data_IF_605550037851
#
_entry.id   IF_605550037851
#
_cell.length_a   1.000
_cell.length_b   1.000
_cell.length_c   1.000
_cell.angle_alpha   90.00
_cell.angle_beta   90.00
_cell.angle_gamma   90.00
#
_symmetry.space_group_name_H-M   'P 1'
#
loop_
_entity.id
_entity.type
_entity.pdbx_description
1 polymer ?
#
# COMPACT_ATOMS: atom_id res chain seq x y z
N UNK A 1 15.66 -10.11 -1.49
CA UNK A 1 15.21 -9.06 -0.92
C UNK A 1 14.87 -8.01 -2.02
N UNK A 2 13.64 -7.27 -1.11
CA UNK A 2 13.39 -6.47 -2.01
C UNK A 2 13.57 -5.22 -1.33
N UNK A 3 13.38 -3.66 -2.19
CA UNK A 3 13.82 -2.41 -1.59
C UNK A 3 12.66 -1.62 -2.13
N UNK A 4 12.15 -0.75 -0.57
CA UNK A 4 10.92 -0.27 -0.58
C UNK A 4 11.28 1.00 -0.87
N UNK A 5 11.28 2.10 -1.35
CA UNK A 5 11.35 3.56 -1.67
C UNK A 5 9.70 4.37 -1.58
N UNK A 6 9.94 5.87 -1.20
CA UNK A 6 8.83 6.70 -1.24
C UNK A 6 8.78 6.55 -2.71
N UNK A 7 7.92 6.92 -3.51
CA UNK A 7 7.67 7.17 -4.96
C UNK A 7 7.56 8.66 -5.48
N UNK A 8 6.00 8.68 -4.59
CA UNK A 8 5.72 10.04 -4.25
C UNK A 8 4.61 10.49 -3.50
N UNK A 9 4.55 12.34 -3.25
CA UNK A 9 3.74 12.59 -2.62
C UNK A 9 2.52 13.01 -3.25
N UNK A 10 1.24 12.95 -2.67
CA UNK A 10 0.21 12.99 -3.78
C UNK A 10 -1.15 13.21 -2.68
N UNK A 11 -1.57 14.97 -2.48
CA UNK A 11 -2.90 15.01 -1.65
C UNK A 11 -3.00 14.32 -0.52
N UNK A 12 -1.72 14.82 0.20
CA UNK A 12 -1.34 13.92 1.84
C UNK A 12 -1.43 12.35 1.41
N UNK A 13 -1.10 12.26 1.08
CA UNK A 13 -0.85 10.42 0.56
C UNK A 13 0.52 10.43 0.45
N UNK A 14 1.49 9.19 0.77
CA UNK A 14 2.46 8.83 0.04
C UNK A 14 2.52 7.55 -0.33
N UNK A 15 2.90 7.39 -1.85
CA UNK A 15 3.41 6.01 -2.51
C UNK A 15 4.23 5.49 -2.38
N UNK A 16 4.05 4.31 -2.10
CA UNK A 16 5.61 3.07 -2.06
C UNK A 16 5.51 2.60 -2.81
N UNK A 17 6.90 2.35 -3.36
CA UNK A 17 7.23 1.29 -4.33
C UNK A 17 8.28 0.30 -3.94
N UNK A 18 7.68 -0.98 -3.86
CA UNK A 18 8.58 -1.86 -3.27
C UNK A 18 8.79 -3.00 -4.53
N UNK A 19 10.25 -2.68 -4.91
CA UNK A 19 11.15 -2.98 -6.05
C UNK A 19 12.39 -4.59 -5.70
N UNK A 20 11.42 -5.51 -6.54
CA UNK A 20 13.01 -6.92 -6.35
C UNK A 20 14.18 -6.97 -6.99
N UNK A 21 14.94 -7.38 -6.19
CA UNK A 21 16.15 -6.33 -6.65
C UNK A 21 16.69 -7.82 -7.43
N UNK A 22 16.21 -8.35 -8.19
CA UNK A 22 16.53 -9.51 -9.23
C UNK A 22 15.48 -8.89 -10.93
N UNK A 23 15.09 -7.82 -10.71
CA UNK A 23 14.07 -7.01 -11.86
C UNK A 23 13.32 -8.22 -11.60
N UNK A 24 11.73 -7.64 -11.90
CA UNK A 24 9.93 -8.02 -11.68
C UNK A 24 9.18 -6.37 -11.82
N UNK A 25 8.30 -6.89 -11.76
CA UNK A 25 7.23 -5.83 -11.46
C UNK A 25 7.56 -5.42 -10.07
N UNK A 26 6.81 -4.50 -9.59
CA UNK A 26 7.33 -3.64 -7.86
C UNK A 26 6.00 -3.78 -7.58
N UNK A 27 6.01 -4.45 -6.34
CA UNK A 27 4.72 -4.07 -5.33
C UNK A 27 4.30 -2.26 -5.27
N UNK A 28 2.90 -1.54 -5.55
CA UNK A 28 3.34 -0.60 -5.18
C UNK A 28 2.10 -0.15 -4.20
N UNK A 29 1.86 0.52 -3.20
CA UNK A 29 1.26 0.93 -1.71
C UNK A 29 0.80 2.14 -1.97
N UNK A 30 -0.02 2.56 -1.30
CA UNK A 30 -0.70 4.19 -1.13
C UNK A 30 -0.38 4.16 0.49
N UNK A 31 0.06 4.97 1.18
CA UNK A 31 0.18 5.13 2.34
C UNK A 31 -1.66 6.43 3.17
N UNK A 32 -1.79 5.97 3.74
CA UNK A 32 -2.99 7.49 3.59
C UNK A 32 -2.73 7.86 5.35
N UNK A 33 -3.10 8.80 5.86
CA UNK A 33 -3.41 8.95 7.22
C UNK A 33 -4.88 8.58 7.69
N UNK A 34 -4.64 8.04 9.22
CA UNK A 34 -5.65 7.30 9.64
C UNK A 34 -6.97 7.86 9.72
N UNK A 35 -6.90 9.35 9.83
CA UNK A 35 -8.48 10.10 9.63
C UNK A 35 -9.25 9.80 8.29
N UNK A 36 -8.23 9.41 7.32
CA UNK A 36 -8.92 9.24 5.64
C UNK A 36 -9.51 7.58 6.03
N UNK A 37 -9.09 7.17 6.88
CA UNK A 37 -9.51 5.63 6.66
C UNK A 37 -11.29 5.91 6.64
N UNK A 38 -11.95 4.64 5.54
CA UNK A 38 -13.34 4.10 5.93
C UNK A 38 -13.73 3.33 6.65
N UNK A 39 -12.50 2.83 7.70
CA UNK A 39 -12.85 1.61 8.59
C UNK A 39 -11.62 2.45 9.78
N UNK A 40 -12.08 1.82 10.82
CA UNK A 40 -11.31 1.94 12.09
C UNK A 40 -9.79 1.39 11.77
N UNK A 41 -8.82 2.26 12.19
CA UNK A 41 -7.22 1.74 12.05
C UNK A 41 -7.10 1.65 13.69
N UNK A 42 -6.01 0.81 13.93
CA UNK A 42 -5.66 0.75 15.43
C UNK A 42 -3.46 2.08 14.52
N UNK A 43 -3.32 2.22 14.14
CA UNK A 43 -2.23 2.90 13.51
C UNK A 43 -2.64 4.20 13.26
N UNK A 44 -1.39 4.86 13.08
CA UNK A 44 -1.62 6.70 12.62
C UNK A 44 -1.72 6.27 11.28
N UNK A 45 -1.68 5.58 10.50
CA UNK A 45 -1.65 5.38 8.94
C UNK A 45 -2.66 4.27 8.58
N UNK A 46 -3.02 4.10 6.92
CA UNK A 46 -3.59 2.70 6.32
C UNK A 46 -2.68 2.54 5.05
N UNK A 47 -2.73 1.68 4.47
CA UNK A 47 -2.00 0.95 3.53
C UNK A 47 -2.73 0.62 2.66
N UNK A 48 -3.08 1.02 1.34
CA UNK A 48 -3.97 0.26 0.52
C UNK A 48 -3.13 -0.05 -1.12
N UNK A 49 -3.44 -1.00 -1.43
CA UNK A 49 -2.63 -1.68 -2.61
C UNK A 49 -2.84 -1.00 -3.82
N UNK A 50 -1.95 -0.31 -4.66
CA UNK A 50 -2.25 0.45 -5.75
C UNK A 50 -2.49 -0.27 -7.01
N UNK A 51 -1.84 -1.86 -7.41
CA UNK A 51 -1.79 -2.17 -8.45
C UNK A 51 -1.43 -3.83 -8.10
N UNK A 52 -2.17 -4.59 -9.11
CA UNK A 52 -2.73 -5.66 -8.86
C UNK A 52 -2.44 -7.29 -8.63
N UNK A 53 -0.38 -6.43 -8.39
CA UNK A 53 0.72 -7.39 -8.08
C UNK A 53 0.20 -7.10 -6.04
N UNK A 54 0.28 -6.08 -5.59
CA UNK A 54 0.36 -5.77 -4.48
C UNK A 54 -0.68 -6.15 -4.14
N UNK A 55 -1.99 -6.13 -4.66
CA UNK A 55 -3.48 -6.63 -3.82
C UNK A 55 -3.29 -8.18 -3.76
N UNK A 56 -2.66 -9.08 -4.83
CA UNK A 56 -2.60 -10.40 -4.83
C UNK A 56 -1.70 -10.94 -3.65
N UNK A 57 -0.42 -9.99 -3.43
CA UNK A 57 0.39 -10.13 -2.11
C UNK A 57 -0.10 -9.68 -0.58
N UNK A 58 -0.89 -8.97 -0.84
CA UNK A 58 -1.32 -8.08 0.24
C UNK A 58 -1.43 -8.90 1.56
N UNK A 59 -2.18 -10.60 1.27
CA UNK A 59 -2.31 -11.38 1.87
C UNK A 59 -1.58 -12.70 2.30
N UNK A 60 -0.30 -12.47 1.97
CA UNK A 60 0.59 -13.37 1.78
C UNK A 60 1.91 -13.02 2.69
N UNK A 61 2.13 -14.18 3.44
CA UNK A 61 3.04 -14.16 4.29
C UNK A 61 3.40 -12.76 5.14
N UNK A 62 4.55 -12.28 5.42
CA UNK A 62 4.78 -11.31 6.59
C UNK A 62 3.49 -10.08 6.23
N UNK A 63 3.16 -9.69 4.50
CA UNK A 63 2.20 -8.30 4.33
C UNK A 63 0.92 -8.81 5.11
N UNK A 64 0.12 -9.68 5.27
CA UNK A 64 -1.05 -10.48 5.86
C UNK A 64 -0.59 -9.23 7.07
N UNK A 65 -0.24 -8.93 7.83
CA UNK A 65 0.02 -8.42 9.18
C UNK A 65 -0.05 -6.80 8.91
N UNK A 66 -0.05 -6.40 8.29
CA UNK A 66 -0.14 -5.15 7.56
C UNK A 66 -1.15 -4.49 7.37
N UNK A 67 -2.36 -5.46 7.53
CA UNK A 67 -3.97 -4.70 7.20
C UNK A 67 -3.74 -4.19 5.93
N UNK A 68 -3.23 -4.47 5.06
CA UNK A 68 -3.17 -3.88 3.35
C UNK A 68 -4.40 -3.57 3.05
N UNK A 69 -5.74 -2.68 2.69
CA UNK A 69 -6.28 -2.49 2.19
C UNK A 69 -6.51 -3.01 0.41
N UNK A 70 -7.37 -3.69 -0.19
CA UNK A 70 -7.18 -4.42 -1.01
C UNK A 70 -8.51 -4.24 -1.97
N UNK A 71 -9.46 -3.03 -1.78
CA UNK A 71 -10.75 -2.83 -1.99
C UNK A 71 -10.51 -1.93 -3.25
N UNK A 72 -10.63 -2.50 -4.41
CA UNK A 72 -10.79 -1.79 -5.43
C UNK A 72 -11.90 -0.37 -5.83
N UNK A 73 -11.99 0.31 -4.33
CA UNK A 73 -12.76 1.05 -4.42
C UNK A 73 -12.15 2.61 -4.69
N UNK A 74 -12.28 3.13 -5.77
CA UNK A 74 -11.45 4.35 -6.27
C UNK A 74 -12.00 5.28 -5.16
N UNK A 75 -10.76 5.65 -4.12
CA UNK A 75 -10.97 6.40 -2.92
C UNK A 75 -11.65 7.77 -3.62
N UNK A 76 -12.55 7.73 -3.64
CA UNK A 76 -12.77 9.60 -4.85
C UNK A 76 -13.14 10.45 -3.31
N UNK A 77 -12.52 11.02 -3.30
CA UNK A 77 -11.75 12.45 -2.73
C UNK A 77 -13.25 13.38 -2.90
#
# INVERSE_FOLDING_TARGET
MSKCLPAAEKDGSWQIQCSPIKGGEALQFVVYPADKSPYDVATSFYLVADNDLARKNANDGLLSYLMIDTDKKEHKI
#
